data_IF_488070595116
#
_entry.id   IF_488070595116
#
_cell.length_a   1.000
_cell.length_b   1.000
_cell.length_c   1.000
_cell.angle_alpha   90.00
_cell.angle_beta   90.00
_cell.angle_gamma   90.00
#
_symmetry.space_group_name_H-M   'P 1'
#
loop_
_entity.id
_entity.type
_entity.pdbx_description
1 polymer ?
#
# COMPACT_ATOMS: atom_id res chain seq x y z
N UNK A 1 -1.97 -2.71 -3.38
CA UNK A 1 -0.79 -3.01 -3.17
C UNK A 1 -0.14 -1.82 -4.20
N UNK A 2 0.93 -1.44 -3.90
CA UNK A 2 1.59 -0.17 -4.92
C UNK A 2 2.70 -1.16 -5.34
N UNK A 3 2.56 -0.97 -6.60
CA UNK A 3 4.02 -1.78 -8.01
C UNK A 3 4.41 -0.48 -7.52
N UNK A 4 5.85 -0.89 -7.23
CA UNK A 4 7.16 -0.44 -7.53
C UNK A 4 7.48 -0.42 -9.03
N UNK A 5 7.72 0.55 -9.98
CA UNK A 5 7.84 0.32 -11.42
C UNK A 5 9.20 -0.29 -11.25
N UNK A 6 9.03 -1.83 -11.36
CA UNK A 6 10.28 -2.89 -11.38
C UNK A 6 10.35 -2.26 -12.74
N UNK A 7 11.76 -1.41 -12.65
CA UNK A 7 12.87 -1.54 -13.99
C UNK A 7 13.66 -2.52 -13.07
N UNK A 8 13.04 -4.44 -13.37
CA UNK A 8 13.48 -5.27 -13.40
C UNK A 8 13.91 -5.64 -14.82
N UNK A 9 15.33 -5.08 -15.73
CA UNK A 9 15.75 -5.04 -16.93
C UNK A 9 14.58 -5.50 -17.74
N UNK A 10 14.19 -4.14 -17.90
CA UNK A 10 12.58 -3.94 -18.84
C UNK A 10 11.63 -4.96 -19.38
N UNK A 11 11.37 -6.24 -17.94
CA UNK A 11 10.44 -6.55 -17.92
C UNK A 11 9.36 -6.32 -17.42
N UNK A 12 7.46 -6.43 -17.94
CA UNK A 12 6.66 -5.53 -16.88
C UNK A 12 6.14 -6.57 -15.75
N UNK A 13 5.59 -6.32 -14.87
CA UNK A 13 5.47 -7.75 -13.88
C UNK A 13 4.13 -8.63 -14.17
N UNK A 14 4.04 -9.53 -14.40
CA UNK A 14 2.98 -10.43 -15.02
C UNK A 14 0.98 -10.22 -14.16
N UNK A 15 1.31 -9.64 -12.99
CA UNK A 15 0.17 -9.55 -12.73
C UNK A 15 -0.18 -8.18 -12.96
N UNK A 16 -0.07 -7.33 -14.06
CA UNK A 16 -0.34 -6.41 -14.90
C UNK A 16 -1.01 -6.72 -16.05
N UNK A 17 -1.24 -7.97 -16.38
CA UNK A 17 -1.64 -8.96 -17.52
C UNK A 17 -3.12 -9.71 -16.92
N UNK A 18 -4.10 -9.88 -17.67
CA UNK A 18 -4.76 -11.48 -17.15
C UNK A 18 -4.03 -12.47 -16.75
N UNK A 19 -4.46 -13.30 -15.99
CA UNK A 19 -6.34 -13.36 -15.54
C UNK A 19 -6.22 -12.52 -14.10
N UNK A 20 -5.28 -11.42 -13.87
CA UNK A 20 -4.76 -11.14 -12.68
C UNK A 20 -6.46 -9.72 -12.54
N UNK A 21 -7.03 -9.68 -11.81
CA UNK A 21 -8.76 -8.56 -11.65
C UNK A 21 -9.76 -9.60 -12.19
N UNK A 22 -9.61 -10.30 -13.01
CA UNK A 22 -10.75 -11.12 -14.23
C UNK A 22 -12.12 -10.94 -12.61
N UNK A 23 -11.88 -11.66 -11.60
CA UNK A 23 -13.19 -12.13 -11.17
C UNK A 23 -14.32 -10.89 -10.42
N UNK A 24 -13.32 -9.94 -10.15
CA UNK A 24 -14.06 -8.63 -9.65
C UNK A 24 -14.02 -7.59 -10.18
N UNK A 25 -12.76 -6.98 -10.28
CA UNK A 25 -12.58 -5.73 -11.24
C UNK A 25 -12.63 -5.80 -12.76
N UNK A 26 -12.81 -7.08 -13.48
CA UNK A 26 -12.80 -7.27 -14.38
C UNK A 26 -12.33 -6.64 -15.53
N UNK A 27 -10.80 -6.24 -15.38
CA UNK A 27 -9.71 -5.79 -15.65
C UNK A 27 -8.48 -5.68 -15.07
N UNK A 28 -6.93 -5.91 -15.55
CA UNK A 28 -6.12 -6.19 -15.01
C UNK A 28 -5.68 -4.43 -13.98
N UNK A 29 -5.20 -4.88 -12.39
CA UNK A 29 -4.91 -4.08 -11.28
C UNK A 29 -4.09 -3.78 -10.94
N UNK A 30 -2.94 -4.59 -11.27
CA UNK A 30 -1.43 -4.96 -10.82
C UNK A 30 -1.49 -5.15 -9.32
N UNK A 31 -2.52 -5.98 -8.70
CA UNK A 31 -2.47 -7.00 -7.73
C UNK A 31 -2.48 -8.21 -8.17
N UNK A 32 -1.82 -8.92 -7.07
CA UNK A 32 -1.32 -10.55 -7.51
C UNK A 32 -1.95 -11.41 -7.00
N UNK A 33 -3.52 -11.04 -7.41
CA UNK A 33 -4.66 -12.03 -7.23
C UNK A 33 -5.81 -11.83 -8.18
N UNK A 34 -6.13 -12.87 -8.85
CA UNK A 34 -7.68 -13.08 -10.00
C UNK A 34 -8.33 -11.67 -9.55
N UNK A 35 -8.60 -11.44 -8.25
CA UNK A 35 -9.68 -10.39 -7.70
C UNK A 35 -9.73 -9.46 -7.07
N UNK A 36 -10.23 -9.63 -5.40
CA UNK A 36 -10.06 -8.92 -4.15
C UNK A 36 -8.92 -9.68 -3.68
N UNK A 37 -8.35 -8.74 -2.86
CA UNK A 37 -7.00 -9.53 -1.73
C UNK A 37 -7.76 -9.11 -0.38
N UNK A 38 -7.20 -10.20 0.41
CA UNK A 38 -7.43 -9.89 1.90
C UNK A 38 -7.97 -9.14 2.36
N UNK A 39 -7.27 -7.81 2.19
CA UNK A 39 -7.88 -6.35 2.79
C UNK A 39 -9.26 -6.01 2.59
N UNK A 40 -9.30 -6.22 0.72
CA UNK A 40 -10.53 -5.82 0.49
C UNK A 40 -11.83 -6.65 1.08
N UNK A 41 -11.64 -7.43 1.29
CA UNK A 41 -12.75 -8.21 2.19
C UNK A 41 -13.39 -7.08 3.33
N UNK A 42 -11.79 -7.57 4.15
CA UNK A 42 -11.74 -6.32 5.66
C UNK A 42 -12.25 -5.20 5.31
N UNK A 43 -12.14 -4.28 4.35
CA UNK A 43 -13.07 -2.99 4.02
C UNK A 43 -14.29 -3.55 3.90
N UNK A 44 -14.90 -4.24 2.74
CA UNK A 44 -16.15 -4.28 2.59
C UNK A 44 -16.94 -4.62 4.24
N UNK A 45 -16.45 -5.87 5.05
CA UNK A 45 -17.09 -5.94 6.24
C UNK A 45 -16.93 -4.55 7.15
N UNK A 46 -15.97 -3.87 6.99
CA UNK A 46 -16.28 -2.75 8.06
C UNK A 46 -17.25 -1.49 7.31
N UNK A 47 -17.46 -1.60 6.03
CA UNK A 47 -18.46 -1.09 5.59
C UNK A 47 -17.35 0.32 4.90
N UNK A 48 -16.08 -0.03 4.34
CA UNK A 48 -15.35 0.79 3.68
C UNK A 48 -14.78 0.93 2.68
N UNK A 49 -14.78 1.72 1.91
CA UNK A 49 -14.62 1.58 0.22
C UNK A 49 -13.17 1.00 0.17
N UNK A 50 -12.84 0.41 -0.92
CA UNK A 50 -11.60 -0.20 -1.11
C UNK A 50 -10.70 0.91 -1.13
N UNK A 51 -9.27 -0.39 -0.67
CA UNK A 51 -8.35 0.53 0.09
C UNK A 51 -7.34 0.46 -1.25
N UNK A 52 -6.66 1.92 -1.82
CA UNK A 52 -5.89 2.29 -3.08
C UNK A 52 -4.70 2.28 -2.82
N UNK A 53 -4.18 1.48 -3.44
CA UNK A 53 -2.61 1.32 -3.25
C UNK A 53 -1.76 3.01 -3.40
N UNK A 54 -1.04 2.88 -2.79
CA UNK A 54 -0.16 4.32 -2.30
C UNK A 54 0.62 4.95 -3.54
N UNK A 55 0.90 4.17 -4.46
CA UNK A 55 1.54 5.01 -5.76
C UNK A 55 -0.34 4.71 -6.81
N UNK A 56 -1.23 5.03 -6.31
CA UNK A 56 -1.88 5.46 -7.62
C UNK A 56 -2.66 7.23 -6.93
N UNK A 57 -1.67 7.69 -5.81
CA UNK A 57 -1.46 9.19 -5.75
C UNK A 57 -0.09 9.72 -6.87
N UNK A 58 -0.49 10.36 -7.60
CA UNK A 58 0.28 11.39 -8.04
C UNK A 58 0.40 12.76 -6.57
N UNK A 59 1.78 12.98 -6.54
CA UNK A 59 2.42 13.97 -5.78
C UNK A 59 1.12 15.22 -5.32
N UNK A 60 0.61 15.42 -6.30
CA UNK A 60 -0.91 16.45 -5.63
C UNK A 60 -2.14 15.93 -5.30
N UNK A 61 -2.49 14.40 -4.59
CA UNK A 61 -3.36 13.80 -3.70
C UNK A 61 -3.08 14.00 -2.94
N UNK A 62 -3.18 14.67 -1.59
CA UNK A 62 -3.23 14.80 -0.52
C UNK A 62 -3.90 13.40 0.03
N UNK A 63 -3.19 13.01 0.80
CA UNK A 63 -4.07 11.97 1.73
C UNK A 63 -5.14 12.25 2.30
N UNK A 64 -5.08 13.57 2.76
CA UNK A 64 -6.48 14.16 3.28
C UNK A 64 -7.54 13.91 2.48
N UNK A 65 -7.53 14.62 1.13
CA UNK A 65 -8.81 14.81 0.27
C UNK A 65 -9.58 13.41 0.29
N UNK A 66 -8.62 12.11 0.16
CA UNK A 66 -9.73 10.82 -0.20
C UNK A 66 -10.23 10.59 1.29
N UNK A 67 -10.24 11.05 2.27
CA UNK A 67 -11.21 10.61 3.45
C UNK A 67 -11.18 9.29 3.47
N UNK A 68 -10.36 8.16 3.39
CA UNK A 68 -10.35 6.96 3.05
C UNK A 68 -8.53 6.43 3.25
N UNK A 69 -8.30 5.30 3.93
CA UNK A 69 -7.12 5.23 3.86
C UNK A 69 -6.30 4.65 2.97
N UNK A 70 -5.11 4.30 2.49
CA UNK A 70 -4.07 3.94 1.82
C UNK A 70 -3.74 2.22 2.17
N UNK A 71 -3.15 2.10 0.58
CA UNK A 71 -2.42 0.75 1.32
C UNK A 71 -0.68 0.49 1.05
N UNK A 72 -0.19 0.99 1.71
CA UNK A 72 1.47 0.44 1.34
C UNK A 72 2.46 -0.30 0.88
N UNK A 73 1.69 -1.68 0.82
CA UNK A 73 2.13 -3.46 0.88
C UNK A 73 2.61 -2.96 -0.95
N UNK A 74 3.88 -3.60 -0.55
CA UNK A 74 4.13 -3.68 -2.60
C UNK A 74 4.79 -5.17 -2.17
N UNK A 75 4.62 -5.61 -3.56
CA UNK A 75 4.77 -7.44 -4.24
C UNK A 75 6.14 -7.56 -3.78
N UNK A 76 6.39 -8.74 -3.40
CA UNK A 76 7.57 -9.06 -2.76
C UNK A 76 8.71 -8.38 -2.43
N UNK A 77 8.07 -7.00 -1.14
CA UNK A 77 8.16 -6.97 0.05
C UNK A 77 8.92 -7.75 0.54
N UNK A 78 10.24 -7.45 2.08
CA UNK A 78 10.64 -8.30 2.95
C UNK A 78 10.41 -7.94 4.29
N UNK A 79 10.33 -8.37 5.36
CA UNK A 79 9.96 -8.01 6.62
C UNK A 79 11.26 -7.29 6.85
N UNK A 80 12.56 -7.53 6.41
CA UNK A 80 14.18 -7.19 7.11
C UNK A 80 14.68 -6.40 5.67
N UNK A 81 15.40 -4.94 5.97
CA UNK A 81 15.94 -4.46 4.99
C UNK A 81 16.55 -5.10 3.43
N UNK A 82 16.82 -5.06 2.88
CA UNK A 82 17.80 -5.74 1.50
C UNK A 82 18.74 -5.99 1.70
N UNK A 83 19.58 -4.53 3.19
CA UNK A 83 21.21 -5.54 3.50
C UNK A 83 21.26 -6.70 4.12
N UNK A 84 20.28 -7.18 4.99
CA UNK A 84 20.64 -7.95 5.80
C UNK A 84 20.08 -9.38 5.01
N UNK A 85 19.26 -9.32 3.48
CA UNK A 85 19.87 -10.30 2.70
C UNK A 85 20.56 -10.63 1.81
N UNK A 86 21.34 -9.29 1.20
CA UNK A 86 22.91 -8.89 0.73
C UNK A 86 23.75 -9.93 1.03
N UNK A 87 24.01 -9.71 2.77
CA UNK A 87 24.73 -10.01 3.49
C UNK A 87 25.16 -11.42 3.66
N UNK A 88 23.78 -12.39 3.15
CA UNK A 88 23.69 -13.72 3.17
C UNK A 88 23.61 -13.97 2.03
N UNK A 89 23.99 -13.06 0.78
CA UNK A 89 23.90 -13.78 -1.13
C UNK A 89 22.60 -13.95 -1.18
N UNK A 90 21.27 -13.29 -0.68
CA UNK A 90 19.89 -13.75 -1.14
C UNK A 90 19.50 -11.94 -1.96
N UNK A 91 18.86 -12.51 -2.75
CA UNK A 91 18.08 -11.15 -3.98
C UNK A 91 17.19 -10.90 -3.46
N UNK A 92 16.74 -9.52 -3.29
CA UNK A 92 15.60 -9.15 -2.77
C UNK A 92 14.92 -8.15 -4.25
N UNK A 93 13.62 -8.87 -4.38
CA UNK A 93 12.97 -8.01 -5.98
C UNK A 93 12.48 -6.73 -5.64
N UNK A 94 12.74 -5.69 -4.43
CA UNK A 94 12.46 -4.78 -4.04
C UNK A 94 13.64 -4.19 -2.62
N UNK A 95 13.41 -3.05 -3.10
CA UNK A 95 14.12 -2.63 -1.49
C UNK A 95 13.22 -2.03 -0.75
N UNK A 96 11.84 -2.33 -0.62
CA UNK A 96 10.65 -1.48 -0.08
C UNK A 96 10.59 -2.89 1.32
N UNK A 97 11.41 -2.61 2.27
CA UNK A 97 10.93 -3.58 3.47
C UNK A 97 10.04 -2.92 4.21
N UNK A 98 9.35 -3.91 4.98
CA UNK A 98 7.83 -3.40 6.33
C UNK A 98 8.69 -2.16 6.65
N UNK A 99 9.94 -2.25 7.01
CA UNK A 99 10.22 -0.70 7.26
C UNK A 99 10.05 0.55 6.55
N UNK A 100 10.54 -0.15 5.55
CA UNK A 100 10.33 1.53 4.57
C UNK A 100 8.97 1.70 4.20
N UNK A 101 8.31 0.48 3.93
CA UNK A 101 6.77 0.71 3.63
C UNK A 101 6.26 1.49 5.45
N UNK A 102 6.42 1.06 6.37
CA UNK A 102 6.15 1.78 7.55
C UNK A 102 6.93 3.04 7.95
N UNK A 103 7.53 3.62 7.16
CA UNK A 103 8.72 4.49 6.28
C UNK A 103 7.28 5.72 6.37
N UNK A 104 6.93 5.17 4.50
CA UNK A 104 5.90 5.75 4.07
C UNK A 104 4.66 6.05 4.51
N UNK A 105 4.48 5.41 5.37
CA UNK A 105 2.88 4.98 6.42
C UNK A 105 3.29 6.93 7.57
N UNK A 106 4.34 6.32 8.36
CA UNK A 106 4.89 7.90 8.91
C UNK A 106 4.84 9.21 8.21
N UNK A 107 5.08 9.12 7.16
CA UNK A 107 5.36 10.47 6.22
C UNK A 107 4.22 10.81 6.11
N UNK A 108 3.35 10.16 5.85
CA UNK A 108 1.48 10.26 5.45
C UNK A 108 0.83 10.34 6.52
N UNK A 109 1.13 10.79 8.09
CA UNK A 109 0.74 10.92 9.15
C UNK A 109 0.62 12.57 9.25
N UNK A 110 1.98 13.10 8.76
CA UNK A 110 2.36 14.79 8.73
C UNK A 110 1.29 15.50 7.82
N UNK A 111 0.32 14.38 6.91
CA UNK A 111 -0.79 15.33 5.84
C UNK A 111 -1.66 14.83 6.50
N UNK A 112 -1.78 14.12 7.49
CA UNK A 112 -3.44 13.17 8.04
C UNK A 112 -3.80 14.56 9.45
N UNK A 113 -3.13 14.70 10.19
CA UNK A 113 -2.54 15.85 11.34
C UNK A 113 -1.91 16.72 10.63
N UNK A 114 -2.21 18.10 10.35
CA UNK A 114 -1.10 19.03 10.29
C UNK A 114 -1.46 19.87 11.85
N UNK A 115 -0.26 19.97 12.60
CA UNK A 115 -0.31 20.09 14.23
C UNK A 115 -1.10 20.87 14.51
N UNK A 116 -2.30 20.39 14.90
CA UNK A 116 -2.98 20.96 15.48
C UNK A 116 -2.82 21.55 17.27
N UNK A 117 -2.36 22.62 16.87
CA UNK A 117 -2.24 22.99 18.39
C UNK A 117 -3.72 22.54 19.32
N UNK A 118 -3.62 21.99 20.56
CA UNK A 118 -3.64 21.80 21.54
C UNK A 118 -5.39 21.50 21.10
N UNK A 119 -5.92 20.14 21.07
CA UNK A 119 -7.25 19.35 21.21
C UNK A 119 -6.69 18.18 20.92
N UNK A 120 -6.64 17.16 21.83
CA UNK A 120 -6.67 15.89 21.58
C UNK A 120 -7.91 14.94 21.43
N UNK A 121 -9.11 15.54 21.00
CA UNK A 121 -10.15 14.85 20.67
C UNK A 121 -10.58 14.49 19.01
N UNK A 122 -9.60 14.99 18.58
CA UNK A 122 -9.18 14.64 16.60
C UNK A 122 -8.70 13.09 16.50
N UNK A 123 -8.64 12.48 17.69
CA UNK A 123 -8.08 11.31 17.35
C UNK A 123 -9.18 9.87 16.85
N UNK A 124 -10.40 10.77 17.01
CA UNK A 124 -11.99 9.49 17.36
C UNK A 124 -12.78 9.16 16.14
N UNK A 125 -12.58 10.13 15.54
CA UNK A 125 -13.23 10.32 14.12
C UNK A 125 -12.48 9.84 12.83
N UNK A 126 -11.41 9.56 12.54
CA UNK A 126 -10.49 9.46 11.48
C UNK A 126 -9.86 8.44 10.93
N UNK A 127 -9.43 7.48 12.17
CA UNK A 127 -8.64 6.60 12.32
C UNK A 127 -8.92 5.21 12.28
N UNK A 128 -9.65 4.15 11.76
CA UNK A 128 -10.07 2.85 12.01
C UNK A 128 -8.34 2.31 12.33
N UNK A 129 -8.09 2.37 13.06
CA UNK A 129 -6.77 1.17 12.85
C UNK A 129 -7.22 -0.17 13.45
N UNK A 130 -7.70 -0.86 12.57
CA UNK A 130 -7.83 -2.30 13.16
C UNK A 130 -6.42 -2.90 12.96
N UNK A 131 -5.95 -3.36 14.15
CA UNK A 131 -4.73 -4.43 13.93
C UNK A 131 -5.20 -5.58 13.34
N UNK A 132 -4.04 -5.91 12.57
CA UNK A 132 -3.98 -7.28 12.63
C UNK A 132 -2.23 -7.71 12.73
#
# INVERSE_FOLDING_TARGET
MKLLSIKTHGTTPHFVFPPYGETFFHKPTGRCSNGRLIIDFLAESLGLPLIPPSLAMNATLNVTGLGHGVNYAVAGATALDSSFHEERGEYTRTNASLGVQLGWFKESLSSVCPTVSGNPMLFNSRLKVTYF
#
